data_IF_056382861052
#
_entry.id   IF_056382861052
#
_cell.length_a   1.000
_cell.length_b   1.000
_cell.length_c   1.000
_cell.angle_alpha   90.00
_cell.angle_beta   90.00
_cell.angle_gamma   90.00
#
_symmetry.space_group_name_H-M   'P 1'
#
loop_
_entity.id
_entity.type
_entity.pdbx_description
1 polymer ?
#
# COMPACT_ATOMS: atom_id res chain seq x y z
N UNK A 1 11.80 15.03 0.75
CA UNK A 1 12.02 14.18 -1.18
C UNK A 1 10.74 13.31 -0.94
N UNK A 2 10.05 13.19 -1.73
CA UNK A 2 9.08 12.50 -2.15
C UNK A 2 9.16 10.95 -2.40
N UNK A 3 8.63 10.07 -1.93
CA UNK A 3 9.69 8.91 -1.71
C UNK A 3 8.66 7.46 -2.97
N UNK A 4 7.73 7.83 -3.13
CA UNK A 4 6.48 7.60 -3.83
C UNK A 4 5.53 8.24 -4.81
N UNK A 5 4.99 7.87 -5.58
CA UNK A 5 3.53 8.26 -6.45
C UNK A 5 2.79 7.63 -6.51
N UNK A 6 1.21 8.00 -6.68
CA UNK A 6 0.37 6.73 -6.95
C UNK A 6 0.27 6.13 -8.38
N UNK A 7 -0.21 5.18 -9.02
CA UNK A 7 -0.63 4.90 -10.22
C UNK A 7 -1.62 5.63 -10.82
N UNK A 8 -1.79 6.06 -12.21
CA UNK A 8 -2.74 6.86 -13.35
C UNK A 8 -4.16 6.37 -12.78
N UNK A 9 -3.95 4.73 -13.38
CA UNK A 9 -5.58 4.51 -13.48
C UNK A 9 -5.60 3.66 -11.84
N UNK A 10 -6.67 4.12 -11.22
CA UNK A 10 -7.32 2.94 -10.16
C UNK A 10 -7.50 1.96 -10.66
N UNK A 11 -7.36 1.45 -9.40
CA UNK A 11 -8.20 -0.40 -9.93
C UNK A 11 -9.32 -0.96 -8.54
N UNK A 12 -10.55 -1.09 -8.98
CA UNK A 12 -11.46 -1.61 -8.21
C UNK A 12 -10.88 -2.90 -7.65
N UNK A 13 -11.19 -3.23 -6.14
CA UNK A 13 -10.75 -4.10 -5.34
C UNK A 13 -11.95 -4.66 -4.54
N UNK A 14 -12.43 -5.79 -4.25
CA UNK A 14 -13.95 -6.20 -3.67
C UNK A 14 -13.27 -6.83 -2.27
N UNK A 15 -14.08 -6.37 -1.38
CA UNK A 15 -14.12 -6.79 -0.16
C UNK A 15 -15.43 -7.44 0.44
N UNK A 16 -15.24 -8.18 1.97
CA UNK A 16 -17.17 -8.55 2.48
C UNK A 16 -16.62 -8.45 3.79
N UNK A 17 -17.93 -7.09 4.45
CA UNK A 17 -17.71 -7.01 5.61
C UNK A 17 -19.47 -7.38 5.61
N UNK A 18 -19.42 -7.90 7.07
CA UNK A 18 -20.91 -8.90 7.65
C UNK A 18 -21.82 -9.38 6.43
N UNK A 19 -21.13 -10.19 5.44
CA UNK A 19 -22.15 -10.75 4.17
C UNK A 19 -21.71 -9.85 3.08
N UNK A 20 -21.88 -8.83 3.22
CA UNK A 20 -21.80 -7.62 1.94
C UNK A 20 -20.53 -7.75 1.30
N UNK A 21 -20.69 -7.76 -0.16
CA UNK A 21 -19.46 -7.39 -1.15
C UNK A 21 -19.55 -6.25 -1.63
N UNK A 22 -18.57 -5.68 -1.18
CA UNK A 22 -17.96 -3.62 -0.70
C UNK A 22 -17.48 -3.81 -2.07
N UNK A 23 -16.94 -2.55 -3.06
CA UNK A 23 -15.92 -2.04 -3.75
C UNK A 23 -14.98 -0.74 -3.65
N UNK A 24 -13.87 -0.63 -3.28
CA UNK A 24 -13.45 0.17 -3.15
C UNK A 24 -12.24 0.70 -4.55
N UNK A 25 -11.75 1.54 -5.16
CA UNK A 25 -11.21 2.10 -5.89
C UNK A 25 -10.20 2.64 -5.52
N UNK A 26 -8.46 1.92 -5.48
CA UNK A 26 -7.27 2.21 -5.19
C UNK A 26 -5.97 2.91 -6.17
N UNK A 27 -5.20 2.95 -5.54
CA UNK A 27 -4.06 3.48 -6.39
C UNK A 27 -2.93 2.44 -5.62
N UNK A 28 -1.85 2.17 -7.15
CA UNK A 28 -1.19 1.32 -6.38
C UNK A 28 0.33 2.28 -6.35
N UNK A 29 0.93 1.98 -4.79
CA UNK A 29 1.78 3.02 -4.86
C UNK A 29 2.99 2.51 -5.42
N UNK A 30 3.97 3.33 -5.64
CA UNK A 30 5.01 3.03 -7.12
C UNK A 30 5.74 3.69 -6.76
N UNK A 31 7.21 3.38 -6.02
CA UNK A 31 8.35 4.14 -5.28
C UNK A 31 8.81 4.55 -6.59
N UNK A 32 9.74 6.09 -6.25
CA UNK A 32 10.25 7.30 -7.44
C UNK A 32 11.59 7.33 -6.94
N UNK A 33 12.27 7.25 -5.58
CA UNK A 33 13.59 7.20 -4.93
C UNK A 33 14.30 5.73 -4.53
N UNK A 34 14.94 5.78 -4.13
CA UNK A 34 15.41 4.77 -3.04
C UNK A 34 15.54 4.72 -2.00
N UNK A 35 14.99 4.18 -1.06
CA UNK A 35 14.91 4.39 0.43
C UNK A 35 14.99 2.68 0.97
N UNK A 36 15.24 3.07 2.11
CA UNK A 36 15.85 1.53 2.99
C UNK A 36 16.10 0.43 2.04
N UNK A 37 15.46 -0.37 2.14
CA UNK A 37 15.69 -1.66 1.42
C UNK A 37 14.69 -1.57 0.08
N UNK A 38 13.52 -0.58 -0.26
CA UNK A 38 13.03 -0.54 -1.77
C UNK A 38 13.53 0.58 -2.51
N UNK A 39 13.58 -0.13 -3.71
CA UNK A 39 14.34 0.43 -4.81
C UNK A 39 13.28 1.36 -5.75
N UNK A 40 13.87 2.23 -6.28
CA UNK A 40 13.11 3.55 -7.46
C UNK A 40 12.35 2.76 -8.59
N UNK A 41 11.34 2.64 -9.11
CA UNK A 41 10.42 1.93 -9.45
C UNK A 41 9.67 0.72 -9.16
N UNK A 42 9.63 0.19 -7.62
CA UNK A 42 9.49 -0.83 -7.21
C UNK A 42 7.88 -0.71 -7.09
N UNK A 43 7.22 -1.53 -7.28
CA UNK A 43 5.66 -1.26 -7.10
C UNK A 43 5.15 -1.95 -5.36
N UNK A 44 4.68 -1.45 -4.88
CA UNK A 44 3.94 -2.21 -3.48
C UNK A 44 2.66 -2.20 -3.52
N UNK A 45 2.00 -2.03 -2.48
CA UNK A 45 0.64 -2.38 -2.15
C UNK A 45 -0.63 -1.23 -2.56
N UNK A 46 -2.11 -1.26 -2.49
CA UNK A 46 -2.88 -0.29 -2.52
C UNK A 46 -3.34 0.66 -1.90
N UNK A 47 -3.76 1.96 -1.85
CA UNK A 47 -3.81 2.87 -1.65
C UNK A 47 -5.25 3.66 -2.24
N UNK A 48 -6.30 4.01 -1.05
CA UNK A 48 -7.14 5.07 -1.52
C UNK A 48 -7.02 6.48 -1.46
N UNK A 49 -5.86 7.38 -0.72
CA UNK A 49 -5.28 8.36 -0.32
C UNK A 49 -3.89 8.16 -0.43
N UNK A 50 -3.61 9.56 -0.79
CA UNK A 50 -1.52 10.15 -0.90
C UNK A 50 -1.88 9.74 1.05
N UNK A 51 -2.68 10.25 1.67
CA UNK A 51 -2.25 10.27 3.22
C UNK A 51 -2.14 8.83 4.15
N UNK A 52 -1.92 7.77 3.21
CA UNK A 52 -2.47 6.34 4.06
C UNK A 52 -0.77 6.10 4.10
N UNK A 53 0.02 6.61 3.09
CA UNK A 53 1.09 6.02 3.51
C UNK A 53 2.34 7.36 3.92
N UNK A 54 2.61 7.45 4.77
CA UNK A 54 3.84 8.73 4.72
C UNK A 54 4.68 8.81 3.29
N UNK A 55 4.80 10.26 3.09
CA UNK A 55 5.91 10.50 2.58
C UNK A 55 7.44 10.28 2.92
N UNK A 56 6.95 10.22 4.74
CA UNK A 56 7.98 10.62 5.65
C UNK A 56 8.19 9.20 5.59
N UNK A 57 9.85 9.17 6.90
CA UNK A 57 10.57 7.91 7.19
C UNK A 57 10.04 6.64 6.07
N UNK A 58 10.82 5.43 6.70
CA UNK A 58 10.71 4.42 5.40
C UNK A 58 9.80 3.40 5.52
N UNK A 59 8.41 3.70 5.74
CA UNK A 59 6.89 3.42 5.95
C UNK A 59 7.12 2.85 4.33
N UNK A 60 6.69 1.14 4.39
CA UNK A 60 6.35 1.08 3.11
C UNK A 60 5.20 -0.28 2.98
N UNK A 61 4.58 -0.78 1.86
CA UNK A 61 3.57 -1.74 1.89
C UNK A 61 4.42 -2.72 0.86
N UNK A 62 4.91 -3.73 1.11
CA UNK A 62 5.69 -4.65 0.11
C UNK A 62 4.89 -5.85 -0.46
N UNK A 63 3.19 -6.07 -0.24
CA UNK A 63 2.99 -7.10 -0.79
C UNK A 63 2.01 -6.30 -1.85
N UNK A 64 2.31 -6.44 -3.28
CA UNK A 64 1.51 -6.07 -4.16
C UNK A 64 -0.27 -6.18 -4.35
N UNK A 65 -0.34 -7.24 -2.92
CA UNK A 65 -2.20 -7.50 -3.00
C UNK A 65 -2.52 -6.86 -1.61
N UNK A 66 -1.91 -6.30 -0.57
CA UNK A 66 -2.20 -5.62 0.55
C UNK A 66 -3.39 -4.04 0.24
N UNK A 67 -4.13 -3.88 0.62
CA UNK A 67 -4.94 -2.82 0.10
C UNK A 67 -4.87 -2.22 1.82
N UNK A 68 -4.95 -0.44 1.78
CA UNK A 68 -5.08 -0.04 3.13
C UNK A 68 -5.98 1.02 2.46
N UNK A 69 -6.92 1.71 3.09
CA UNK A 69 -7.75 2.20 2.78
C UNK A 69 -8.91 2.86 4.44
N UNK A 70 -9.98 3.48 4.19
CA UNK A 70 -11.00 4.30 5.05
C UNK A 70 -10.15 4.61 6.36
N UNK A 71 -9.10 5.34 5.90
CA UNK A 71 -8.53 6.64 7.20
C UNK A 71 -7.75 5.81 7.73
N UNK A 72 -7.10 4.28 7.03
CA UNK A 72 -5.88 4.13 7.68
C UNK A 72 -4.46 5.05 7.50
N UNK A 73 -3.70 5.62 8.37
CA UNK A 73 -2.52 5.92 8.39
C UNK A 73 -1.24 5.12 8.47
N UNK A 74 -0.42 4.82 7.70
CA UNK A 74 1.19 4.03 7.92
C UNK A 74 1.54 5.22 7.86
N UNK A 75 2.78 4.97 8.98
CA UNK A 75 3.59 6.55 8.96
C UNK A 75 4.93 5.59 9.70
N UNK A 76 6.08 6.63 9.71
CA UNK A 76 7.33 6.47 10.54
C UNK A 76 8.00 5.33 9.59
N UNK A 77 8.41 4.00 10.54
CA UNK A 77 9.03 2.86 9.60
C UNK A 77 8.57 1.48 9.66
N UNK A 78 7.42 1.11 10.02
CA UNK A 78 6.25 0.51 9.27
C UNK A 78 6.36 -0.46 8.45
N UNK A 79 6.62 -1.69 8.08
CA UNK A 79 6.96 -2.57 7.30
C UNK A 79 5.64 -3.58 6.98
N UNK A 80 4.95 -3.50 6.40
CA UNK A 80 3.45 -4.19 5.45
C UNK A 80 4.14 -4.92 5.06
N UNK A 81 4.35 -6.72 5.46
CA UNK A 81 4.45 -7.73 4.52
C UNK A 81 3.76 -8.75 4.40
N UNK A 82 3.71 -9.68 3.78
CA UNK A 82 3.05 -10.64 2.70
C UNK A 82 2.36 -11.17 4.18
N UNK A 83 1.73 -11.77 4.78
CA UNK A 83 1.34 -12.17 6.15
C UNK A 83 2.15 -14.25 5.60
N UNK A 84 2.98 -14.25 6.29
CA UNK A 84 3.43 -16.04 6.47
C UNK A 84 2.75 -16.50 6.54
N UNK A 85 2.25 -17.82 5.68
CA UNK A 85 1.79 -18.99 6.27
C UNK A 85 2.26 -19.83 6.02
N UNK A 86 3.40 -19.97 7.80
CA UNK A 86 4.02 -21.02 8.43
C UNK A 86 3.27 -21.97 7.88
N UNK A 87 3.41 -22.77 7.06
CA UNK A 87 3.17 -24.32 6.90
C UNK A 87 2.89 -24.81 8.27
N UNK A 88 1.93 -25.32 9.36
CA UNK A 88 2.04 -26.29 10.06
C UNK A 88 1.68 -27.85 10.09
#
# INVERSE_FOLDING_TARGET
MTKYRLSEEPRAFTYQVDGEKKSVLLRQVIAITDFNDVKAGTSGGWVDADNVLSQQGDCWIYDENAMAFAGTEITGNARITPAVHALQ
#
